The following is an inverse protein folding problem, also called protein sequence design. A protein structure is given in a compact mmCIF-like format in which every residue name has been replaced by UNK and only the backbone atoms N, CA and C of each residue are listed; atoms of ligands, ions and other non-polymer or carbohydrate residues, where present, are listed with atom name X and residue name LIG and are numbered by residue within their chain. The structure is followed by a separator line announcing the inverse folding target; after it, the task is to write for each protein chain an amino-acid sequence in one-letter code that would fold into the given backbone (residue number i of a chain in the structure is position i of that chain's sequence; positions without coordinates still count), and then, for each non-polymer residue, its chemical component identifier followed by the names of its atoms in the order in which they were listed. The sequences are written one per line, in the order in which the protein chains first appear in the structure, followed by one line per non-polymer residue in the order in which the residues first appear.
data_IF_222482103217
#
_entry.id   IF_222482103217
#
_cell.length_a   1.000
_cell.length_b   1.000
_cell.length_c   1.000
_cell.angle_alpha   90.00
_cell.angle_beta   90.00
_cell.angle_gamma   90.00
#
_symmetry.space_group_name_H-M   'P 1'
#
loop_
_entity.id
_entity.type
_entity.pdbx_description
1 polymer ?
#
# COMPACT_ATOMS: atom_id res chain seq x y z
N UNK A 1 -1.67 -9.63 9.01
CA UNK A 1 -0.53 -9.16 8.30
C UNK A 1 0.60 -10.24 8.29
N UNK A 2 0.64 -10.82 9.79
CA UNK A 2 1.58 -11.33 10.10
C UNK A 2 1.77 -12.94 9.38
N UNK A 3 0.78 -12.99 9.59
CA UNK A 3 0.71 -14.42 8.51
C UNK A 3 1.08 -14.43 7.40
N UNK A 4 0.98 -13.44 6.50
CA UNK A 4 1.19 -13.22 5.08
C UNK A 4 2.53 -12.41 5.42
N UNK A 5 2.91 -11.92 5.70
CA UNK A 5 4.20 -11.52 5.86
C UNK A 5 5.29 -13.50 5.92
N UNK A 6 5.24 -13.96 7.01
CA UNK A 6 5.08 -15.20 7.12
C UNK A 6 5.10 -16.33 5.44
N UNK A 7 4.03 -16.01 4.72
CA UNK A 7 3.82 -16.74 3.55
C UNK A 7 4.71 -16.21 2.74
N UNK A 8 4.73 -15.09 2.52
CA UNK A 8 6.10 -14.05 1.24
C UNK A 8 7.38 -14.57 1.78
N UNK A 9 7.75 -14.35 2.73
CA UNK A 9 9.46 -14.87 3.82
C UNK A 9 9.79 -16.50 2.88
N UNK A 10 8.63 -17.21 3.09
CA UNK A 10 8.66 -18.81 3.10
C UNK A 10 8.97 -18.82 1.90
N UNK A 11 7.95 -18.66 1.20
CA UNK A 11 7.97 -18.54 -0.82
C UNK A 11 9.37 -17.82 -1.32
N UNK A 12 9.88 -16.59 -0.60
CA UNK A 12 11.08 -16.65 -0.90
C UNK A 12 12.48 -17.21 -0.57
N UNK A 13 12.44 -17.65 0.25
CA UNK A 13 13.20 -18.62 1.01
C UNK A 13 13.17 -20.16 -0.04
N UNK A 14 12.41 -20.86 -0.28
CA UNK A 14 11.63 -21.69 -1.39
C UNK A 14 12.18 -20.95 -3.14
N UNK A 15 12.40 -20.13 -3.07
CA UNK A 15 12.98 -19.60 -4.64
C UNK A 15 14.75 -18.96 -4.45
N UNK A 16 15.16 -19.63 -3.06
CA UNK A 16 16.54 -19.20 -2.97
C UNK A 16 17.03 -17.69 -2.44
N UNK A 17 16.03 -17.10 -2.36
CA UNK A 17 16.06 -15.60 -1.75
C UNK A 17 15.87 -15.48 -0.60
N UNK A 18 17.15 -15.50 -0.14
CA UNK A 18 17.40 -14.95 1.58
C UNK A 18 17.80 -13.88 1.69
N UNK A 19 18.04 -13.05 1.40
CA UNK A 19 18.12 -11.49 1.61
C UNK A 19 17.12 -10.33 0.41
N UNK A 20 16.33 -9.41 1.06
CA UNK A 20 15.80 -8.84 -0.01
C UNK A 20 15.39 -7.51 0.55
N UNK A 21 15.39 -6.29 -0.48
CA UNK A 21 14.80 -5.31 -0.05
C UNK A 21 13.30 -5.14 -0.69
N UNK A 22 12.48 -4.37 0.77
CA UNK A 22 10.77 -4.60 0.47
C UNK A 22 10.31 -3.64 0.37
N UNK A 23 9.61 -3.60 -0.76
CA UNK A 23 8.63 -2.46 -1.17
C UNK A 23 7.33 -2.04 -1.18
N UNK A 24 6.18 -2.14 -0.69
CA UNK A 24 4.43 -2.23 -0.34
C UNK A 24 3.87 -1.21 -0.21
N UNK A 25 2.95 -1.04 -0.90
CA UNK A 25 1.58 -0.37 -0.87
C UNK A 25 0.83 -0.76 -0.21
N UNK A 26 0.37 0.37 1.44
CA UNK A 26 -1.08 0.02 2.06
C UNK A 26 -0.66 -1.15 2.37
N UNK A 27 -1.74 -2.28 2.47
CA UNK A 27 -1.63 -3.38 3.08
C UNK A 27 -0.40 -4.06 2.48
N UNK A 28 0.32 -4.13 1.19
CA UNK A 28 2.09 -4.36 1.37
C UNK A 28 3.08 -3.81 1.88
N UNK A 29 2.73 -2.79 2.44
CA UNK A 29 3.00 -1.52 3.08
C UNK A 29 3.57 -1.93 4.88
N UNK A 30 2.12 -2.37 5.11
CA UNK A 30 2.07 -3.60 6.41
C UNK A 30 3.18 -4.56 6.43
N UNK A 31 2.73 -5.46 5.26
CA UNK A 31 3.33 -6.90 5.41
C UNK A 31 5.15 -6.51 5.52
N UNK A 32 5.68 -5.41 4.38
CA UNK A 32 7.07 -5.01 4.72
C UNK A 32 7.23 -4.75 6.47
N UNK A 33 6.48 -3.59 6.51
CA UNK A 33 6.89 -3.79 8.19
C UNK A 33 6.55 -4.98 8.96
N UNK A 34 6.15 -5.79 9.02
CA UNK A 34 5.87 -7.59 9.64
C UNK A 34 7.25 -8.03 9.28
N UNK A 35 7.42 -8.07 7.94
CA UNK A 35 8.86 -8.94 7.84
C UNK A 35 9.70 -8.56 8.57
N UNK A 36 10.06 -6.84 8.56
CA UNK A 36 11.64 -6.65 9.29
C UNK A 36 11.52 -6.70 10.20
N UNK A 37 10.21 -6.78 11.10
CA UNK A 37 9.84 -7.04 12.67
C UNK A 37 10.05 -8.76 13.06
N UNK A 38 9.85 -9.70 11.96
CA UNK A 38 9.88 -10.74 12.13
C UNK A 38 10.90 -11.49 11.93
N UNK A 39 11.35 -11.03 10.87
CA UNK A 39 12.68 -11.83 9.88
C UNK A 39 14.08 -10.88 9.62
N UNK A 40 14.49 -9.77 10.30
CA UNK A 40 15.36 -8.73 10.71
C UNK A 40 16.54 -9.20 10.04
N UNK A 41 16.93 -10.54 9.59
CA UNK A 41 18.22 -11.14 9.00
C UNK A 41 18.05 -11.20 7.73
N UNK A 42 16.79 -11.27 7.09
CA UNK A 42 16.44 -11.04 5.55
C UNK A 42 16.37 -10.38 5.09
N UNK A 43 15.90 -8.69 5.54
CA UNK A 43 15.56 -7.50 5.11
C UNK A 43 16.36 -6.89 5.27
N UNK A 44 17.24 -6.06 3.84
CA UNK A 44 17.92 -5.32 3.58
C UNK A 44 17.82 -3.84 4.15
N UNK A 45 16.08 -3.68 3.44
CA UNK A 45 16.02 -2.09 3.90
C UNK A 45 14.13 -2.22 3.89
N UNK A 46 13.50 -0.99 3.77
CA UNK A 46 11.93 -0.85 3.26
C UNK A 46 11.68 0.16 2.80
N UNK A 47 10.74 0.49 1.76
CA UNK A 47 10.10 1.73 1.19
C UNK A 47 8.60 1.37 1.53
N UNK A 48 7.56 1.93 2.69
CA UNK A 48 6.67 1.46 2.63
C UNK A 48 5.78 2.82 2.14
N UNK A 49 4.81 2.61 1.03
CA UNK A 49 4.14 3.34 0.15
C UNK A 49 2.94 3.52 0.60
N UNK A 50 2.46 4.95 1.48
CA UNK A 50 0.96 4.27 2.04
C UNK A 50 0.81 3.40 2.79
N UNK A 51 1.07 3.66 3.89
CA UNK A 51 1.67 2.02 4.38
C UNK A 51 0.31 1.34 5.74
N UNK A 52 -1.16 0.75 5.26
CA UNK A 52 -1.69 0.28 6.52
C UNK A 52 -1.20 -0.20 7.88
N UNK A 53 -2.16 0.30 9.01
CA UNK A 53 -1.48 -0.36 10.17
C UNK A 53 -1.52 0.98 11.20
N UNK A 54 -1.00 1.92 10.44
CA UNK A 54 -0.18 2.95 10.83
C UNK A 54 -1.15 4.09 11.53
N UNK A 55 -2.83 3.32 11.79
CA UNK A 55 -3.62 4.47 12.12
C UNK A 55 -4.01 4.41 13.95
N UNK A 56 -4.37 5.26 14.16
CA UNK A 56 -4.47 5.99 15.20
C UNK A 56 -5.03 4.84 16.50
N UNK A 57 -6.22 4.90 15.91
CA UNK A 57 -7.22 3.56 16.58
C UNK A 57 -7.40 2.65 15.49
N UNK A 58 -7.73 1.33 15.62
CA UNK A 58 -8.10 -0.01 14.88
C UNK A 58 -9.14 0.29 14.17
N UNK A 59 -9.37 -0.07 12.91
CA UNK A 59 -10.81 -0.37 12.39
C UNK A 59 -11.88 -1.47 13.27
N UNK A 60 -12.58 -1.03 13.38
CA UNK A 60 -13.57 -2.19 13.78
C UNK A 60 -14.65 -2.34 13.08
N UNK A 61 -14.70 -2.17 11.95
CA UNK A 61 -15.49 -2.88 10.68
C UNK A 61 -15.00 -2.42 9.50
N UNK A 62 -15.59 -3.47 8.42
CA UNK A 62 -15.09 -2.81 6.85
C UNK A 62 -15.49 -1.38 6.52
N UNK A 63 -14.56 -0.67 6.10
CA UNK A 63 -14.89 0.68 5.31
C UNK A 63 -16.23 0.76 4.44
N UNK A 64 -17.43 0.69 4.55
CA UNK A 64 -18.49 1.01 3.96
C UNK A 64 -18.33 1.24 2.37
N UNK A 65 -17.55 2.00 1.92
CA UNK A 65 -17.40 2.81 0.94
C UNK A 65 -16.34 1.38 -0.12
N UNK A 66 -15.47 0.79 0.86
CA UNK A 66 -14.79 0.12 0.03
C UNK A 66 -15.38 -1.45 -0.26
N UNK A 67 -16.43 -1.87 0.32
CA UNK A 67 -17.17 -3.02 0.68
C UNK A 67 -18.22 -2.39 -1.11
N UNK A 68 -18.82 -1.04 -0.81
CA UNK A 68 -19.51 -1.04 -2.24
C UNK A 68 -18.41 -0.65 -3.92
N UNK A 69 -17.60 -0.24 -3.57
CA UNK A 69 -16.62 -0.42 -4.36
C UNK A 69 -16.20 -1.76 -4.95
N UNK A 70 -15.69 -2.39 -3.84
CA UNK A 70 -15.53 -3.94 -4.44
C UNK A 70 -16.88 -4.42 -4.97
N UNK A 71 -18.15 -4.23 -4.77
CA UNK A 71 -19.32 -4.81 -5.20
C UNK A 71 -19.44 -4.54 -6.62
N UNK A 72 -19.02 -2.93 -7.37
CA UNK A 72 -19.26 -2.33 -8.06
C UNK A 72 -18.03 -2.96 -8.90
N UNK A 73 -16.81 -2.90 -8.49
CA UNK A 73 -15.79 -3.88 -9.69
C UNK A 73 -16.22 -5.20 -10.02
N UNK A 74 -16.78 -6.11 -8.68
CA UNK A 74 -16.66 -7.31 -9.46
C UNK A 74 -18.39 -7.34 -10.16
N UNK A 75 -19.03 -6.55 -10.39
CA UNK A 75 -20.17 -6.76 -11.26
C UNK A 75 -19.97 -5.92 -12.47
N UNK A 76 -19.21 -5.41 -12.35
CA UNK A 76 -18.71 -4.21 -13.74
C UNK A 76 -16.95 -5.04 -14.94
N UNK A 77 -17.01 -6.53 -14.13
CA UNK A 77 -15.59 -6.55 -14.93
C UNK A 77 -15.72 -6.71 -16.33
N UNK A 78 -16.52 -7.60 -16.91
CA UNK A 78 -17.28 -7.29 -18.02
C UNK A 78 -17.38 -5.61 -19.10
N UNK A 79 -17.63 -4.76 -18.29
CA UNK A 79 -18.17 -3.41 -18.51
C UNK A 79 -16.94 -2.57 -18.60
N UNK A 80 -15.81 -2.56 -17.65
CA UNK A 80 -14.79 -2.06 -17.42
C UNK A 80 -14.28 -1.29 -18.42
N UNK A 81 -13.89 -2.23 -19.44
CA UNK A 81 -13.41 -1.75 -20.72
C UNK A 81 -14.01 -0.80 -21.67
N UNK A 82 -15.16 -0.97 -21.44
CA UNK A 82 -16.47 0.23 -21.74
C UNK A 82 -16.59 1.80 -21.46
N UNK A 83 -16.88 0.97 -19.71
CA UNK A 83 -17.29 2.13 -18.60
C UNK A 83 -15.84 3.17 -18.65
N UNK A 84 -14.97 2.77 -18.61
CA UNK A 84 -13.64 3.22 -18.48
C UNK A 84 -13.45 4.15 -19.48
N UNK A 85 -14.10 4.13 -20.86
CA UNK A 85 -13.41 5.35 -22.01
C UNK A 85 -14.80 6.49 -21.28
N UNK A 86 -15.24 6.79 -20.25
CA UNK A 86 -16.62 7.75 -19.45
C UNK A 86 -15.66 8.34 -18.66
N UNK A 87 -15.30 9.72 -18.47
CA UNK A 87 -14.74 10.39 -17.16
C UNK A 87 -15.36 9.99 -15.99
N UNK A 88 -16.89 10.31 -16.06
CA UNK A 88 -17.41 10.20 -14.80
C UNK A 88 -16.94 8.33 -14.36
N UNK A 89 -17.16 7.42 -15.34
CA UNK A 89 -16.99 6.16 -14.67
C UNK A 89 -15.01 6.10 -13.99
N UNK A 90 -14.13 6.78 -14.71
CA UNK A 90 -13.10 6.58 -14.10
C UNK A 90 -12.96 7.81 -13.10
N UNK A 91 -13.58 8.82 -12.85
CA UNK A 91 -13.46 9.94 -11.53
C UNK A 91 -14.00 8.93 -10.62
N UNK A 92 -15.48 8.23 -10.90
CA UNK A 92 -15.64 7.02 -9.37
C UNK A 92 -14.84 6.35 -9.00
N UNK A 93 -14.33 5.05 -9.79
CA UNK A 93 -13.28 4.32 -9.55
C UNK A 93 -11.64 4.92 -9.19
N UNK A 94 -11.72 6.08 -9.56
CA UNK A 94 -10.03 6.53 -8.88
C UNK A 94 -9.99 7.84 -8.14
N UNK A 95 -10.65 9.04 -7.79
CA UNK A 95 -10.72 9.65 -7.67
C UNK A 95 -10.10 10.18 -5.94
N UNK A 96 -10.54 8.87 -4.91
CA UNK A 96 -10.42 8.89 -4.00
C UNK A 96 -8.68 8.24 -3.58
N UNK A 97 -8.66 7.65 -4.80
CA UNK A 97 -6.92 7.11 -4.77
C UNK A 97 -5.77 7.77 -4.92
N UNK A 98 -6.31 8.35 -6.37
CA UNK A 98 -5.54 9.26 -6.78
C UNK A 98 -5.81 11.01 -7.18
N UNK A 99 -5.48 11.72 -6.61
CA UNK A 99 -5.75 13.29 -7.19
C UNK A 99 -5.51 13.49 -8.62
N UNK A 100 -4.67 12.85 -9.09
CA UNK A 100 -4.37 13.15 -10.69
C UNK A 100 -5.00 11.70 -11.22
N UNK A 101 -6.14 11.30 -10.90
CA UNK A 101 -7.09 10.03 -11.47
C UNK A 101 -7.06 10.81 -12.88
N UNK A 102 -7.88 11.99 -13.18
CA UNK A 102 -7.55 12.23 -14.92
C UNK A 102 -6.58 11.60 -15.65
N UNK A 103 -5.41 11.93 -15.24
CA UNK A 103 -3.93 11.75 -15.84
C UNK A 103 -3.47 10.35 -16.16
N UNK A 104 -3.88 9.53 -15.38
CA UNK A 104 -4.31 7.78 -15.25
C UNK A 104 -4.68 7.57 -16.71
N UNK A 105 -3.27 6.29 -17.10
CA UNK A 105 -3.79 6.07 -18.21
C UNK A 105 -4.91 4.92 -18.25
N UNK A 106 -5.58 4.59 -19.39
CA UNK A 106 -6.90 3.94 -19.77
C UNK A 106 -6.38 2.14 -19.28
N UNK A 107 -5.32 2.19 -19.37
CA UNK A 107 -4.16 0.59 -19.41
C UNK A 107 -4.39 0.18 -17.90
N UNK A 108 -3.73 1.35 -17.11
CA UNK A 108 -3.69 1.53 -15.59
C UNK A 108 -4.70 1.23 -14.93
N UNK A 109 -5.94 2.04 -15.56
CA UNK A 109 -7.60 2.01 -14.60
C UNK A 109 -7.79 0.77 -14.84
N UNK A 110 -8.19 0.22 -16.45
CA UNK A 110 -8.52 -1.52 -16.44
C UNK A 110 -7.88 -2.34 -15.42
N UNK A 111 -6.47 -2.40 -15.80
CA UNK A 111 -5.55 -3.40 -14.96
C UNK A 111 -5.84 -3.14 -13.71
N UNK A 112 -6.12 -2.08 -12.75
CA UNK A 112 -6.41 -1.87 -11.21
C UNK A 112 -7.50 -2.30 -11.06
N UNK A 113 -8.69 -2.09 -11.97
CA UNK A 113 -10.24 -2.29 -12.12
C UNK A 113 -10.30 -4.42 -11.97
N UNK A 114 -9.56 -4.50 -12.73
CA UNK A 114 -9.54 -5.94 -12.92
C UNK A 114 -9.02 -6.74 -11.36
N UNK A 115 -7.54 -6.10 -11.26
CA UNK A 115 -6.80 -6.72 -10.20
C UNK A 115 -7.93 -6.65 -8.91
N UNK A 116 -9.00 -5.67 -8.70
CA UNK A 116 -10.08 -5.34 -7.52
C UNK A 116 -11.03 -6.59 -7.83
N UNK A 117 -11.43 -6.36 -9.22
CA UNK A 117 -12.76 -7.68 -9.44
C UNK A 117 -12.19 -8.97 -9.33
N UNK A 118 -11.06 -9.22 -9.64
CA UNK A 118 -10.55 -10.79 -9.58
C UNK A 118 -10.12 -11.39 -7.81
N UNK A 119 -9.71 -10.13 -7.23
CA UNK A 119 -9.54 -10.68 -5.68
C UNK A 119 -10.25 -11.28 -5.26
N UNK A 120 -9.90 -12.30 -4.43
CA UNK A 120 -10.71 -13.56 -3.95
C UNK A 120 -10.24 -13.22 -2.63
N UNK A 121 -8.88 -13.08 -2.28
CA UNK A 121 -8.41 -12.26 -0.66
C UNK A 121 -9.22 -11.29 -0.25
N UNK A 122 -9.81 -10.07 -0.69
CA UNK A 122 -9.80 -8.42 -0.63
C UNK A 122 -10.54 -9.02 1.05
N UNK A 123 -11.92 -9.19 0.95
CA UNK A 123 -12.88 -9.27 2.09
C UNK A 123 -11.62 -10.13 3.33
N UNK A 124 -11.65 -11.09 3.19
CA UNK A 124 -10.86 -12.48 3.92
C UNK A 124 -9.49 -10.86 4.76
N UNK A 125 -8.52 -10.54 3.86
CA UNK A 125 -7.43 -9.19 4.35
C UNK A 125 -7.73 -8.31 4.88
N UNK A 126 -9.20 -7.75 4.83
CA UNK A 126 -9.96 -6.48 5.58
C UNK A 126 -10.50 -7.41 6.83
N UNK A 127 -10.85 -8.38 7.03
CA UNK A 127 -11.23 -9.05 8.13
C UNK A 127 -10.08 -9.45 8.82
N UNK A 128 -8.81 -9.44 8.57
CA UNK A 128 -7.76 -10.27 9.50
C UNK A 128 -7.01 -8.70 9.88
N UNK A 129 -7.56 -7.50 9.38
CA UNK A 129 -7.56 -6.35 9.73
C UNK A 129 -8.19 -5.56 11.04
N UNK A 130 -8.89 -6.36 11.19
CA UNK A 130 -9.82 -5.88 12.17
C UNK A 130 -9.11 -5.71 13.72
N UNK A 131 -9.23 -4.49 14.44
CA UNK A 131 -9.25 -4.62 15.83
C UNK A 131 -7.51 -4.53 16.12
N UNK A 132 -6.66 -4.50 14.86
CA UNK A 132 -5.36 -4.98 14.68
C UNK A 132 -4.78 -3.39 14.45
N UNK A 133 -3.06 -3.25 14.73
CA UNK A 133 -2.82 -2.22 14.19
C UNK A 133 -0.69 -2.29 13.76
N UNK A 134 -0.15 -2.16 13.26
CA UNK A 134 1.27 -2.19 13.41
C UNK A 134 2.03 -1.36 14.52
N UNK A 135 2.22 -2.53 16.23
CA UNK A 135 2.67 -1.92 17.13
C UNK A 135 4.09 -3.19 17.19
N UNK A 136 5.04 -3.48 16.37
CA UNK A 136 6.36 -4.02 16.52
C UNK A 136 7.20 -3.32 16.53
N UNK A 137 8.58 -3.57 16.93
CA UNK A 137 10.03 -2.66 16.96
C UNK A 137 10.19 -3.13 15.60
N UNK A 138 11.44 -2.38 14.39
CA UNK A 138 12.28 -2.58 13.76
C UNK A 138 13.46 -2.06 14.16
N UNK A 139 14.56 -3.12 13.88
CA UNK A 139 15.94 -2.49 14.21
C UNK A 139 16.38 -1.41 13.13
N UNK A 140 17.15 -0.89 14.16
CA UNK A 140 17.38 0.59 14.01
C UNK A 140 18.63 0.16 11.95
N UNK A 141 18.87 -1.29 12.29
CA UNK A 141 19.83 -1.16 11.34
C UNK A 141 19.05 -1.48 9.62
N UNK A 142 18.29 -1.55 9.79
CA UNK A 142 17.26 -1.66 8.76
C UNK A 142 16.97 -0.57 8.02
N UNK A 143 17.67 0.18 6.89
CA UNK A 143 16.90 1.70 6.30
C UNK A 143 15.45 1.49 6.26
N UNK A 144 15.13 2.34 6.79
CA UNK A 144 13.04 2.21 6.01
C UNK A 144 12.83 3.62 5.60
N UNK A 145 11.96 3.97 5.01
CA UNK A 145 11.80 5.01 4.25
C UNK A 145 9.59 4.38 4.33
N UNK A 146 8.76 5.41 4.75
CA UNK A 146 7.86 5.75 4.65
C UNK A 146 7.12 7.21 4.16
N UNK A 147 6.33 6.58 2.96
CA UNK A 147 6.12 7.58 2.11
C UNK A 147 4.38 7.73 2.16
N UNK A 148 4.17 8.55 2.29
CA UNK A 148 2.53 8.88 2.40
C UNK A 148 2.23 9.89 0.95
N UNK A 149 0.85 10.29 0.49
CA UNK A 149 0.86 11.47 -0.47
C UNK A 149 -0.72 12.46 1.37
N UNK A 150 0.02 13.62 0.80
CA UNK A 150 -0.40 14.81 1.33
C UNK A 150 -2.28 14.52 1.06
N UNK A 151 -2.86 13.93 -0.18
CA UNK A 151 -4.07 13.93 -0.55
C UNK A 151 -4.84 12.46 -0.60
N UNK A 152 -3.91 11.55 0.30
CA UNK A 152 -4.46 10.04 0.45
C UNK A 152 -5.92 10.57 1.09
N UNK A 153 -7.04 10.08 0.59
CA UNK A 153 -8.18 10.01 1.26
C UNK A 153 -8.96 8.36 1.50
N UNK A 154 -7.77 7.78 1.07
CA UNK A 154 -8.24 5.99 1.49
C UNK A 154 -7.40 6.34 2.91
N UNK A 155 -6.26 6.48 3.69
CA UNK A 155 -5.33 6.60 4.69
C UNK A 155 -5.26 7.97 5.45
N UNK A 156 -6.21 8.95 5.96
CA UNK A 156 -6.34 10.21 5.55
C UNK A 156 -5.47 10.34 7.31
N UNK A 157 -4.59 11.67 6.53
CA UNK A 157 -3.35 12.18 7.70
C UNK A 157 -3.66 12.01 9.09
N UNK A 158 -4.85 12.23 9.74
CA UNK A 158 -5.40 13.05 11.10
C UNK A 158 -5.50 11.37 11.85
N UNK A 159 -6.05 10.32 10.69
CA UNK A 159 -6.35 8.77 11.65
C UNK A 159 -5.77 7.73 10.96
N UNK A 160 -4.80 8.23 10.26
CA UNK A 160 -4.15 6.98 9.84
C UNK A 160 -2.52 6.65 9.01
N UNK A 161 -1.94 7.81 9.88
CA UNK A 161 -0.74 8.47 9.63
C UNK A 161 -0.09 8.47 10.90
N UNK A 162 -0.27 7.53 12.21
CA UNK A 162 0.23 7.29 13.21
C UNK A 162 1.82 7.61 13.60
N UNK A 163 2.68 8.14 13.39
CA UNK A 163 4.32 8.01 13.40
C UNK A 163 5.05 7.33 14.86
N UNK A 164 3.94 7.45 16.09
CA UNK A 164 4.41 6.95 17.25
C UNK A 164 4.34 5.52 16.64
N UNK A 165 3.79 4.90 15.77
CA UNK A 165 4.00 3.37 15.44
C UNK A 165 4.58 3.02 14.74
N UNK A 166 5.60 3.85 13.92
CA UNK A 166 6.71 3.76 12.59
C UNK A 166 7.87 3.80 13.71
N UNK A 167 8.96 2.97 13.03
CA UNK A 167 10.18 3.22 13.55
C UNK A 167 10.59 4.18 13.74
N UNK A 168 11.15 4.50 14.85
CA UNK A 168 11.89 5.56 15.14
C UNK A 168 12.99 6.22 14.69
N UNK A 169 13.63 5.79 13.61
CA UNK A 169 14.70 5.89 12.74
C UNK A 169 14.23 6.05 11.23
N UNK A 170 12.83 5.56 11.08
CA UNK A 170 12.21 5.80 9.50
C UNK A 170 12.20 7.16 8.69
N UNK A 171 12.60 7.28 7.86
CA UNK A 171 13.15 8.94 7.06
C UNK A 171 11.27 8.77 6.67
N UNK A 172 10.54 9.96 7.16
CA UNK A 172 9.38 9.87 6.80
C UNK A 172 8.89 11.42 5.39
N UNK A 173 8.49 11.02 4.48
CA UNK A 173 8.19 11.89 3.77
C UNK A 173 6.48 11.86 3.57
N UNK A 174 6.33 12.77 3.21
CA UNK A 174 4.67 13.60 2.68
C UNK A 174 4.79 13.87 1.13
N UNK A 175 4.50 13.13 -0.22
CA UNK A 175 4.71 13.94 -1.11
C UNK A 175 2.94 15.11 -1.97
N UNK A 176 3.48 15.73 -2.05
CA UNK A 176 2.38 16.56 -2.71
C UNK A 176 1.52 16.38 -3.78
N UNK A 177 0.50 16.73 -3.81
CA UNK A 177 -0.43 16.06 -4.83
C UNK A 177 -0.67 14.86 -5.45
N UNK A 178 -0.27 14.01 -4.18
CA UNK A 178 -0.23 12.97 -4.31
C UNK A 178 -1.43 11.29 -3.43
N UNK A 179 -1.90 10.63 -3.71
CA UNK A 179 -2.76 9.96 -3.07
C UNK A 179 -2.57 8.68 -2.47
N UNK A 180 -3.40 7.52 -2.11
CA UNK A 180 -3.12 6.64 -1.90
C UNK A 180 -2.14 5.54 -2.48
N UNK A 181 -2.16 5.62 -3.72
CA UNK A 181 -1.26 5.58 -4.70
C UNK A 181 0.07 5.74 -5.01
N UNK A 182 0.86 6.52 -4.16
CA UNK A 182 2.15 7.73 -4.85
C UNK A 182 2.71 7.17 -5.89
N UNK A 183 3.03 5.26 -6.01
CA UNK A 183 3.83 5.45 -7.53
C UNK A 183 2.65 5.64 -8.79
N UNK A 184 1.47 6.44 -8.86
CA UNK A 184 1.07 6.51 -9.92
C UNK A 184 0.97 7.93 -9.92
N UNK A 185 1.07 8.53 -8.61
CA UNK A 185 1.11 10.48 -8.87
C UNK A 185 2.55 10.94 -8.90
N UNK A 186 3.53 10.47 -8.18
CA UNK A 186 4.72 10.79 -8.25
C UNK A 186 6.09 9.64 -8.30
N UNK A 187 5.74 8.89 -9.55
CA UNK A 187 6.46 7.89 -9.77
C UNK A 187 7.72 8.13 -9.48
N UNK A 188 8.64 9.36 -10.06
CA UNK A 188 9.93 9.90 -10.20
C UNK A 188 10.53 9.89 -8.77
N UNK A 189 9.91 10.29 -7.87
CA UNK A 189 9.96 10.73 -6.17
C UNK A 189 9.82 9.41 -5.78
N UNK A 190 9.21 8.38 -6.00
CA UNK A 190 9.04 7.15 -5.06
C UNK A 190 10.21 6.49 -5.86
N UNK A 191 10.33 6.26 -7.38
CA UNK A 191 11.57 5.71 -7.51
C UNK A 191 12.99 5.83 -6.88
N UNK A 192 13.17 7.15 -6.91
CA UNK A 192 14.50 8.11 -6.42
C UNK A 192 14.53 7.74 -4.86
N UNK A 193 13.49 7.72 -3.84
CA UNK A 193 13.49 7.15 -2.73
C UNK A 193 13.74 5.57 -2.46
N UNK A 194 13.34 5.25 -3.27
CA UNK A 194 13.69 3.73 -3.10
C UNK A 194 14.78 3.13 -3.65
N UNK A 195 15.31 3.74 -4.52
CA UNK A 195 17.12 3.78 -5.05
C UNK A 195 17.76 4.28 -3.98
N UNK A 196 17.39 5.31 -3.05
CA UNK A 196 18.29 5.94 -2.04
C UNK A 196 17.88 5.07 -0.76
N UNK A 197 16.63 4.48 -0.58
CA UNK A 197 16.65 3.42 0.65
C UNK A 197 17.17 2.20 0.11
N UNK A 198 17.74 1.75 -0.65
CA UNK A 198 18.56 0.87 -1.00
C UNK A 198 19.94 0.68 -1.09
N UNK A 199 20.30 1.87 -0.85
CA UNK A 199 21.71 2.25 -1.11
C UNK A 199 22.07 2.53 -2.11
N UNK A 200 21.76 2.47 -3.67
CA UNK A 200 21.80 2.45 -5.06
C UNK A 200 22.32 3.71 -5.33
N UNK A 201 21.63 4.78 -4.52
CA UNK A 201 22.01 5.82 -5.46
C UNK A 201 22.58 6.50 -4.09
N UNK A 202 23.76 7.20 -3.79
CA UNK A 202 24.10 7.88 -2.56
C UNK A 202 23.76 9.52 -2.84
#
# INVERSE_FOLDING_TARGET
PTSLAHLVTENLHTLGVDEFHLVGNSLGGWICLEMAASYPENVKSITALAPAGLWLTPFTSRYPGEVALRFMASGVEKLAPSALNYTWAKKIGFETVSPRWRELSYELCLDATNAMAGSTGYFPAWDALLGKRFDKQITASIPTTIIFGDSDHTLPFKTCQERSLAPIHAKWIVLPQTGHVPMWDSPNEVTSEIMSTTGVIK
#
